data_IF_297925049915
#
_entry.id   IF_297925049915
#
_cell.length_a   1.000
_cell.length_b   1.000
_cell.length_c   1.000
_cell.angle_alpha   90.00
_cell.angle_beta   90.00
_cell.angle_gamma   90.00
#
_symmetry.space_group_name_H-M   'P 1'
#
loop_
_entity.id
_entity.type
_entity.pdbx_description
1 polymer ?
#
# COMPACT_ATOMS: atom_id res chain seq x y z
N UNK A 1 50.08 29.74 -32.75
CA UNK A 1 50.03 31.06 -31.65
C UNK A 1 49.25 32.43 -32.53
N UNK A 2 47.70 33.11 -32.26
CA UNK A 2 47.46 33.98 -32.36
C UNK A 2 46.66 34.56 -31.40
N UNK A 3 47.09 35.42 -30.58
CA UNK A 3 46.17 35.95 -29.93
C UNK A 3 45.17 36.86 -30.03
N UNK A 4 43.77 37.21 -29.47
CA UNK A 4 42.91 37.92 -30.13
C UNK A 4 42.03 38.40 -28.80
N UNK A 5 41.94 39.32 -28.44
CA UNK A 5 41.10 39.83 -26.84
C UNK A 5 39.90 39.87 -26.73
N UNK A 6 39.07 40.18 -25.79
CA UNK A 6 38.10 41.14 -25.10
C UNK A 6 36.97 41.19 -25.86
N UNK A 7 35.97 41.14 -25.54
CA UNK A 7 34.39 41.81 -25.53
C UNK A 7 33.73 41.23 -24.03
N UNK A 8 33.83 42.25 -23.35
CA UNK A 8 32.99 42.15 -21.84
C UNK A 8 31.15 42.81 -21.89
N UNK A 9 30.26 41.87 -21.84
CA UNK A 9 28.68 42.41 -21.79
C UNK A 9 28.16 41.96 -20.85
N UNK A 10 28.21 42.57 -19.97
CA UNK A 10 26.94 42.94 -18.61
C UNK A 10 25.80 43.21 -19.10
N UNK A 11 25.00 42.14 -18.85
CA UNK A 11 23.53 42.11 -19.12
C UNK A 11 22.54 41.59 -17.37
N UNK A 12 22.68 42.95 -16.73
CA UNK A 12 21.86 42.95 -15.39
C UNK A 12 20.50 43.42 -15.87
N UNK A 13 19.66 42.39 -15.80
CA UNK A 13 18.16 42.62 -15.78
C UNK A 13 17.53 41.86 -14.52
N UNK A 14 17.35 42.03 -13.36
CA UNK A 14 16.43 41.42 -12.22
C UNK A 14 15.41 40.76 -12.42
N UNK A 15 15.09 39.50 -11.27
CA UNK A 15 13.58 38.94 -11.17
C UNK A 15 14.09 38.62 -9.98
N UNK A 16 13.26 39.35 -8.86
CA UNK A 16 13.61 38.95 -7.51
C UNK A 16 11.93 37.82 -7.21
N UNK A 17 11.75 37.03 -7.03
CA UNK A 17 10.54 36.12 -6.73
C UNK A 17 10.45 34.96 -6.90
N UNK A 18 9.80 34.51 -5.59
CA UNK A 18 9.63 32.91 -4.99
C UNK A 18 10.56 31.74 -4.88
N UNK A 19 11.57 32.03 -3.56
CA UNK A 19 11.57 30.45 -3.18
C UNK A 19 11.81 29.41 -3.61
N UNK A 20 12.93 29.24 -4.25
CA UNK A 20 13.68 27.92 -4.78
C UNK A 20 14.57 27.68 -3.44
N UNK A 21 13.99 26.53 -2.46
CA UNK A 21 14.50 25.92 -1.78
C UNK A 21 15.73 25.25 -2.16
N UNK A 22 16.81 26.19 -2.50
CA UNK A 22 18.26 25.07 -2.70
C UNK A 22 18.68 23.94 -1.84
N UNK A 23 18.11 22.52 -2.27
CA UNK A 23 18.79 21.63 -1.50
C UNK A 23 20.68 21.51 -1.19
N UNK A 24 21.05 22.38 -0.69
CA UNK A 24 22.11 22.49 0.04
C UNK A 24 22.99 20.88 0.13
N UNK A 25 23.76 21.14 -1.51
CA UNK A 25 24.74 20.13 -0.98
C UNK A 25 25.54 19.80 -0.05
N UNK A 26 25.90 19.48 0.80
CA UNK A 26 26.53 19.52 1.99
C UNK A 26 27.99 18.83 1.68
N UNK A 27 28.45 19.40 1.03
CA UNK A 27 30.18 19.40 0.78
C UNK A 27 31.10 18.58 2.00
N UNK A 28 31.51 17.45 2.36
CA UNK A 28 31.63 17.24 3.74
C UNK A 28 32.97 18.40 4.02
N UNK A 29 33.15 18.78 4.99
CA UNK A 29 34.63 19.16 5.83
C UNK A 29 35.17 18.37 6.61
N UNK A 30 36.66 18.39 6.34
CA UNK A 30 37.42 17.04 7.15
C UNK A 30 37.91 17.69 8.20
N UNK A 31 37.09 17.23 9.35
CA UNK A 31 37.36 17.30 10.86
C UNK A 31 39.34 17.47 10.68
N UNK A 32 39.41 18.46 11.69
CA UNK A 32 40.64 18.62 11.69
C UNK A 32 41.45 17.68 12.95
N UNK A 33 40.32 16.72 13.54
CA UNK A 33 41.51 15.85 14.61
C UNK A 33 41.19 14.32 13.96
N UNK A 34 40.65 13.94 12.79
CA UNK A 34 40.90 13.14 12.04
C UNK A 34 40.48 11.90 12.56
N UNK A 35 39.10 12.23 13.44
CA UNK A 35 38.10 10.86 13.25
C UNK A 35 36.61 11.03 12.62
N UNK A 36 36.10 10.11 11.49
CA UNK A 36 35.26 10.55 10.54
C UNK A 36 33.80 10.47 11.65
N UNK A 37 33.20 11.05 11.97
CA UNK A 37 32.03 11.38 12.62
C UNK A 37 30.75 11.48 11.54
N UNK A 38 30.10 10.70 11.40
CA UNK A 38 28.75 11.12 10.80
C UNK A 38 27.58 12.45 11.45
N UNK A 39 27.86 13.35 10.65
CA UNK A 39 26.53 14.30 11.14
C UNK A 39 25.39 14.41 10.53
N UNK A 40 24.44 13.62 10.86
CA UNK A 40 22.96 13.57 11.01
C UNK A 40 22.50 14.78 11.37
N UNK A 41 21.98 15.70 10.10
CA UNK A 41 21.15 16.74 10.58
C UNK A 41 19.85 15.89 10.93
N UNK A 42 19.29 15.89 11.69
CA UNK A 42 17.50 15.61 12.10
C UNK A 42 16.79 16.43 11.10
N UNK A 43 16.40 15.55 10.35
CA UNK A 43 15.00 16.28 9.32
C UNK A 43 14.06 16.52 10.75
N UNK A 44 13.30 17.37 10.37
CA UNK A 44 11.76 17.62 10.74
C UNK A 44 10.75 16.46 10.13
N UNK A 45 10.19 15.81 11.04
CA UNK A 45 8.86 15.21 11.35
C UNK A 45 7.24 15.92 9.93
N UNK A 46 7.63 15.24 8.69
CA UNK A 46 6.38 15.65 8.02
C UNK A 46 4.80 15.71 9.19
N UNK A 47 4.41 17.00 8.83
CA UNK A 47 3.26 16.39 9.80
C UNK A 47 2.41 16.01 8.68
N UNK A 48 1.91 14.75 9.54
CA UNK A 48 0.71 13.66 9.64
C UNK A 48 -0.62 14.71 8.93
N UNK A 49 -1.17 14.57 8.05
CA UNK A 49 -2.40 14.80 7.89
C UNK A 49 -3.63 14.71 8.79
N UNK A 50 -4.07 16.19 9.06
CA UNK A 50 -4.68 16.23 10.48
C UNK A 50 -5.84 14.87 9.84
N UNK A 51 -6.27 14.53 10.71
CA UNK A 51 -7.59 13.31 10.80
C UNK A 51 -9.21 14.46 11.17
N UNK A 52 -9.45 14.69 9.63
CA UNK A 52 -10.94 15.41 10.09
C UNK A 52 -11.76 14.77 10.56
N UNK A 53 -12.47 15.78 11.76
CA UNK A 53 -13.56 14.96 12.44
C UNK A 53 -13.45 14.34 13.43
N UNK A 54 -12.53 14.91 14.81
CA UNK A 54 -12.78 14.41 15.69
C UNK A 54 -14.30 13.90 16.75
N UNK A 55 -14.87 13.01 16.10
CA UNK A 55 -15.96 12.34 17.19
C UNK A 55 -15.65 11.89 18.30
N UNK A 56 -15.85 12.87 19.32
CA UNK A 56 -15.52 13.07 20.55
C UNK A 56 -16.77 11.60 21.35
N UNK A 57 -16.52 10.51 20.70
CA UNK A 57 -17.02 9.18 21.27
C UNK A 57 -16.20 9.30 22.45
N UNK A 58 -16.64 9.51 23.83
CA UNK A 58 -16.68 8.92 24.90
C UNK A 58 -16.50 7.18 25.32
N UNK A 59 -15.15 7.19 25.21
CA UNK A 59 -15.12 5.60 25.14
C UNK A 59 -15.52 4.97 26.70
N UNK A 60 -16.87 3.74 26.81
CA UNK A 60 -17.21 3.99 28.20
C UNK A 60 -16.59 2.46 28.20
N UNK A 61 -15.67 1.96 29.72
CA UNK A 61 -14.63 0.87 29.68
C UNK A 61 -15.48 -0.33 29.76
N UNK A 62 -17.07 -0.10 29.73
CA UNK A 62 -17.86 -1.49 29.62
C UNK A 62 -18.77 -1.46 28.22
N UNK A 63 -18.56 -1.89 27.23
CA UNK A 63 -19.87 -1.90 26.63
C UNK A 63 -20.75 -2.88 27.16
N UNK A 64 -21.71 -2.03 27.09
CA UNK A 64 -22.67 -2.27 27.90
C UNK A 64 -23.93 -2.66 26.69
N UNK A 65 -24.20 -3.98 25.97
CA UNK A 65 -24.39 -4.22 24.90
C UNK A 65 -23.45 -5.04 23.83
N UNK A 66 -23.61 -6.53 23.87
CA UNK A 66 -23.39 -7.56 22.84
C UNK A 66 -24.35 -6.74 22.06
N UNK A 67 -24.42 -6.43 20.83
CA UNK A 67 -25.22 -6.30 19.79
C UNK A 67 -25.39 -7.30 19.21
N UNK A 68 -26.03 -9.02 18.65
CA UNK A 68 -25.86 -10.04 18.42
C UNK A 68 -25.44 -9.75 16.55
N UNK A 69 -24.23 -10.05 16.82
CA UNK A 69 -23.63 -9.79 15.90
C UNK A 69 -24.15 -11.59 14.79
N UNK A 70 -24.50 -11.16 13.94
CA UNK A 70 -24.91 -12.01 12.48
C UNK A 70 -23.94 -13.69 12.52
N UNK A 71 -24.54 -14.78 13.52
CA UNK A 71 -23.46 -15.58 13.46
C UNK A 71 -22.86 -16.21 12.46
N UNK A 72 -23.51 -16.01 11.09
CA UNK A 72 -22.46 -15.93 9.92
C UNK A 72 -22.65 -14.51 8.88
N UNK A 73 -22.19 -13.38 9.25
CA UNK A 73 -22.16 -12.16 8.36
C UNK A 73 -21.88 -13.11 6.88
N UNK A 74 -23.30 -12.61 5.86
CA UNK A 74 -22.41 -13.27 4.23
C UNK A 74 -21.45 -13.18 3.54
N UNK A 75 -20.51 -14.09 3.77
CA UNK A 75 -19.03 -13.58 2.82
C UNK A 75 -19.26 -12.66 1.54
N UNK A 76 -18.63 -11.62 1.79
CA UNK A 76 -18.72 -10.88 0.58
C UNK A 76 -18.51 -11.42 -0.74
N UNK A 77 -19.80 -11.40 -1.54
CA UNK A 77 -19.41 -11.57 -3.05
C UNK A 77 -18.91 -10.63 -3.81
N UNK A 78 -17.83 -10.73 -4.55
CA UNK A 78 -17.87 -9.94 -6.09
C UNK A 78 -19.01 -10.05 -6.89
N UNK A 79 -19.59 -8.79 -6.68
CA UNK A 79 -20.80 -7.86 -7.65
C UNK A 79 -19.74 -7.53 -8.87
N UNK A 80 -20.25 -8.66 -9.79
CA UNK A 80 -19.39 -8.11 -11.05
C UNK A 80 -20.42 -6.95 -11.33
N UNK A 81 -20.09 -6.14 -11.77
CA UNK A 81 -20.93 -4.92 -12.53
C UNK A 81 -20.77 -5.33 -13.78
N UNK A 82 -22.15 -4.90 -14.68
CA UNK A 82 -22.30 -5.21 -15.81
C UNK A 82 -21.72 -4.40 -16.69
N UNK A 83 -21.09 -3.24 -15.77
CA UNK A 83 -20.45 -2.46 -16.91
C UNK A 83 -19.10 -2.62 -16.29
N UNK A 84 -18.30 -3.53 -17.04
CA UNK A 84 -16.57 -4.01 -16.76
C UNK A 84 -16.33 -3.16 -17.44
N UNK A 85 -16.53 -1.63 -17.55
CA UNK A 85 -15.78 -0.31 -17.65
C UNK A 85 -14.94 -0.70 -16.26
N UNK A 86 -13.54 -0.18 -16.86
CA UNK A 86 -12.73 -0.22 -15.72
C UNK A 86 -13.21 0.98 -14.49
N UNK A 87 -13.66 0.46 -13.91
CA UNK A 87 -14.17 1.16 -12.68
C UNK A 87 -12.60 1.05 -11.97
N UNK A 88 -12.44 1.84 -11.93
CA UNK A 88 -10.88 1.91 -10.85
C UNK A 88 -11.52 1.20 -9.36
N UNK A 89 -11.28 -0.10 -9.37
CA UNK A 89 -11.67 -0.78 -8.21
C UNK A 89 -11.28 0.19 -6.60
N UNK A 90 -10.83 1.06 -6.69
CA UNK A 90 -10.52 1.96 -5.24
C UNK A 90 -11.81 2.23 -4.76
N UNK A 91 -11.92 1.67 -3.71
CA UNK A 91 -13.33 1.95 -2.67
C UNK A 91 -14.05 1.08 -2.35
N UNK A 92 -14.52 -0.23 -3.06
CA UNK A 92 -15.26 -1.46 -2.84
C UNK A 92 -14.38 -2.55 -2.42
N UNK A 93 -14.58 -3.37 -1.65
CA UNK A 93 -13.86 -4.69 -0.99
C UNK A 93 -14.82 -5.87 -1.26
N UNK A 94 -14.52 -6.77 -2.45
CA UNK A 94 -15.29 -7.35 -2.99
C UNK A 94 -15.14 -8.78 -2.05
N UNK A 95 -16.03 -9.59 -2.70
CA UNK A 95 -15.26 -11.64 -2.18
C UNK A 95 -13.89 -11.99 -2.98
N UNK A 96 -13.46 -13.38 -1.94
CA UNK A 96 -12.58 -13.51 -2.58
C UNK A 96 -12.82 -15.17 -1.85
N UNK A 97 -13.06 -16.27 -3.09
CA UNK A 97 -13.80 -17.48 -2.78
C UNK A 97 -12.17 -18.02 -2.57
N UNK A 98 -12.23 -18.64 -1.68
CA UNK A 98 -10.90 -19.31 -0.77
C UNK A 98 -11.25 -21.14 -1.12
N UNK A 99 -10.21 -21.89 -1.18
CA UNK A 99 -10.23 -23.30 -1.24
C UNK A 99 -8.88 -23.92 -0.55
N UNK A 100 -9.16 -24.33 0.41
CA UNK A 100 -8.42 -24.50 1.71
C UNK A 100 -7.70 -25.97 0.87
N UNK A 101 -6.25 -25.76 1.54
CA UNK A 101 -5.51 -27.54 1.54
C UNK A 101 -5.04 -27.04 2.95
N UNK A 102 -3.71 -28.46 3.48
CA UNK A 102 -3.06 -28.48 4.65
C UNK A 102 -2.10 -26.94 4.62
N UNK A 103 -1.32 -26.88 3.88
CA UNK A 103 -0.46 -25.89 3.74
C UNK A 103 -0.73 -24.44 2.75
N UNK A 104 -1.51 -24.41 1.92
CA UNK A 104 -1.73 -23.89 0.88
C UNK A 104 -3.49 -23.48 1.14
N UNK A 105 -3.68 -22.67 0.23
CA UNK A 105 -5.32 -22.50 -0.22
C UNK A 105 -5.02 -21.61 -1.70
N UNK A 106 -5.90 -22.12 -2.61
CA UNK A 106 -6.44 -21.28 -3.79
C UNK A 106 -7.32 -20.55 -3.63
N UNK A 107 -6.75 -19.17 -3.89
CA UNK A 107 -7.40 -17.82 -3.81
C UNK A 107 -7.99 -17.46 -4.83
N UNK A 108 -9.50 -17.27 -5.18
CA UNK A 108 -10.36 -16.60 -6.21
C UNK A 108 -10.37 -15.40 -6.29
N UNK A 109 -10.16 -14.40 -7.09
CA UNK A 109 -11.08 -12.96 -6.94
C UNK A 109 -11.00 -12.56 -8.23
N UNK A 110 -12.08 -11.20 -8.36
CA UNK A 110 -12.24 -10.81 -9.32
C UNK A 110 -11.16 -9.72 -9.89
N UNK A 111 -11.05 -9.73 -10.58
CA UNK A 111 -9.87 -8.95 -11.74
C UNK A 111 -10.36 -7.09 -12.33
N UNK A 112 -10.60 -6.53 -11.68
CA UNK A 112 -11.82 -5.32 -12.14
C UNK A 112 -10.83 -4.41 -13.08
N UNK A 113 -9.57 -4.82 -13.51
CA UNK A 113 -8.52 -4.30 -14.58
C UNK A 113 -8.49 -2.91 -14.35
N UNK A 114 -8.10 -1.94 -15.39
CA UNK A 114 -7.24 -0.84 -15.53
C UNK A 114 -5.87 -0.40 -15.91
N UNK A 115 -6.40 0.58 -16.56
CA UNK A 115 -5.05 0.84 -17.52
C UNK A 115 -3.79 1.15 -16.86
N UNK A 116 -4.17 1.29 -15.15
CA UNK A 116 -2.84 1.82 -14.61
C UNK A 116 -2.99 0.59 -13.53
N UNK A 117 -3.42 -0.56 -13.44
CA UNK A 117 -3.15 -1.88 -12.69
C UNK A 117 -2.03 -2.47 -13.01
N UNK A 118 -0.84 -2.65 -12.11
CA UNK A 118 0.68 -3.43 -11.93
C UNK A 118 0.74 -4.58 -11.65
N UNK A 119 -0.06 -4.78 -10.67
CA UNK A 119 -0.16 -5.96 -9.81
C UNK A 119 -1.25 -6.46 -8.90
N UNK A 120 -1.33 -7.50 -8.37
CA UNK A 120 -2.14 -7.97 -7.46
C UNK A 120 -0.88 -8.26 -6.12
N UNK A 121 -1.20 -8.41 -5.64
CA UNK A 121 -0.45 -8.74 -3.87
C UNK A 121 -1.61 -9.63 -2.75
N UNK A 122 -1.02 -10.85 -2.62
CA UNK A 122 -2.05 -11.70 -2.12
C UNK A 122 -1.58 -12.32 -0.91
N UNK A 123 -1.89 -12.16 0.46
CA UNK A 123 -1.76 -12.68 1.79
C UNK A 123 -2.95 -13.15 2.28
N UNK A 124 -2.51 -14.02 3.71
CA UNK A 124 -3.13 -14.74 4.39
C UNK A 124 -2.43 -14.15 5.96
N UNK A 125 -3.42 -13.99 6.74
CA UNK A 125 -3.29 -13.41 7.85
C UNK A 125 -4.19 -14.14 8.91
N UNK A 126 -3.55 -14.78 9.68
CA UNK A 126 -3.65 -15.27 10.76
C UNK A 126 -4.91 -15.27 12.06
N UNK A 127 -5.59 -15.71 12.26
CA UNK A 127 -6.98 -14.98 12.87
C UNK A 127 -7.14 -15.89 14.27
N UNK A 128 -6.12 -17.05 14.27
CA UNK A 128 -6.09 -17.25 15.63
C UNK A 128 -4.98 -16.60 17.12
N UNK A 129 -5.56 -16.51 17.99
CA UNK A 129 -5.14 -15.71 19.30
C UNK A 129 -3.80 -16.49 19.44
N UNK A 130 -2.55 -15.94 19.81
CA UNK A 130 -1.09 -16.66 19.45
C UNK A 130 -1.11 -15.74 20.80
N UNK A 131 0.26 -16.38 21.71
CA UNK A 131 0.89 -15.45 22.59
C UNK A 131 2.03 -15.22 21.47
N UNK A 132 2.96 -14.13 21.69
CA UNK A 132 3.79 -13.18 20.78
C UNK A 132 3.61 -13.00 19.42
N UNK A 133 4.43 -13.39 18.95
CA UNK A 133 4.37 -12.68 17.13
C UNK A 133 4.07 -13.49 16.42
N UNK A 134 2.78 -12.53 16.27
CA UNK A 134 2.05 -13.27 15.04
C UNK A 134 2.94 -13.80 13.60
N UNK A 135 3.00 -15.16 13.56
CA UNK A 135 3.27 -15.40 12.07
C UNK A 135 3.05 -14.78 10.59
N UNK A 136 4.07 -14.34 10.07
CA UNK A 136 3.72 -13.26 8.91
C UNK A 136 4.03 -14.16 7.42
N UNK A 137 2.92 -15.13 6.68
CA UNK A 137 2.90 -15.64 5.70
C UNK A 137 3.72 -15.05 4.36
N UNK A 138 3.54 -13.48 4.69
CA UNK A 138 3.96 -12.64 3.61
C UNK A 138 2.79 -12.62 2.43
N UNK A 139 3.54 -11.58 1.28
CA UNK A 139 2.82 -11.08 -0.08
C UNK A 139 3.21 -12.42 -1.04
N UNK A 140 2.21 -12.72 -1.88
CA UNK A 140 2.51 -13.44 -2.86
C UNK A 140 2.14 -12.30 -4.20
N UNK A 141 2.78 -11.95 -5.02
CA UNK A 141 2.77 -11.03 -6.17
C UNK A 141 2.54 -11.41 -7.18
N UNK A 142 1.39 -11.24 -7.58
CA UNK A 142 0.50 -11.80 -8.73
C UNK A 142 0.83 -10.44 -10.13
N UNK A 143 1.19 -11.15 -11.51
CA UNK A 143 1.06 -10.22 -12.48
C UNK A 143 -0.96 -10.68 -12.74
N UNK A 144 -1.29 -9.36 -13.37
CA UNK A 144 -2.87 -8.90 -13.41
C UNK A 144 -3.17 -9.81 -14.74
N UNK A 145 -4.63 -11.35 -14.47
CA UNK A 145 -4.98 -11.89 -15.96
C UNK A 145 -5.54 -10.78 -16.78
N UNK A 146 -6.43 -11.29 -17.81
CA UNK A 146 -7.64 -10.38 -18.40
C UNK A 146 -8.20 -9.45 -17.78
N UNK A 147 -8.20 -8.60 -17.77
CA UNK A 147 -9.48 -7.39 -17.13
C UNK A 147 -11.05 -8.07 -17.32
N UNK A 148 -11.68 -8.04 -16.07
CA UNK A 148 -13.02 -8.44 -15.86
C UNK A 148 -13.08 -10.20 -15.66
N UNK A 149 -12.26 -10.55 -15.32
CA UNK A 149 -12.53 -11.97 -15.62
C UNK A 149 -12.02 -12.39 -13.64
N UNK A 150 -11.98 -13.58 -13.06
CA UNK A 150 -11.68 -14.31 -11.72
C UNK A 150 -10.43 -14.42 -12.23
N UNK A 151 -9.39 -13.99 -11.32
CA UNK A 151 -8.19 -14.87 -11.18
C UNK A 151 -8.34 -15.61 -9.90
N UNK A 152 -7.15 -16.79 -10.17
CA UNK A 152 -7.02 -17.75 -8.84
C UNK A 152 -5.62 -17.45 -8.67
N UNK A 153 -4.78 -17.71 -7.74
CA UNK A 153 -3.64 -17.52 -6.92
C UNK A 153 -3.68 -18.97 -5.80
N UNK A 154 -2.64 -19.68 -5.99
CA UNK A 154 -1.98 -20.25 -5.16
C UNK A 154 -1.53 -19.71 -4.20
N UNK A 155 -1.67 -19.50 -2.38
CA UNK A 155 -0.93 -19.11 -1.28
C UNK A 155 -0.33 -20.69 -0.36
N UNK A 156 0.83 -20.64 -0.17
CA UNK A 156 1.88 -21.74 0.27
C UNK A 156 2.22 -21.75 1.43
N UNK A 157 2.76 -21.94 2.20
CA UNK A 157 3.37 -21.84 3.34
C UNK A 157 2.62 -21.64 4.85
N UNK A 158 0.94 -21.96 4.43
CA UNK A 158 0.06 -22.11 5.52
C UNK A 158 0.52 -22.72 6.65
N UNK A 159 -0.14 -22.24 7.97
CA UNK A 159 -0.07 -23.49 9.01
C UNK A 159 -1.23 -24.75 9.02
N UNK A 160 -1.11 -26.28 8.92
CA UNK A 160 -2.47 -26.65 8.52
C UNK A 160 -3.17 -26.43 10.08
N UNK A 161 -4.46 -26.41 10.18
CA UNK A 161 -5.78 -26.17 11.04
C UNK A 161 -5.56 -25.08 12.01
N UNK A 162 -4.70 -24.02 10.97
CA UNK A 162 -4.98 -22.44 11.22
C UNK A 162 -6.30 -21.90 10.49
N UNK A 163 -6.79 -20.95 10.97
CA UNK A 163 -7.80 -19.65 10.96
C UNK A 163 -7.05 -18.62 10.11
N UNK A 164 -7.26 -18.46 8.55
CA UNK A 164 -6.90 -17.15 7.91
C UNK A 164 -7.49 -16.56 7.50
N UNK A 165 -7.53 -15.14 7.27
CA UNK A 165 -8.74 -14.21 6.44
C UNK A 165 -7.54 -13.67 5.18
N UNK A 166 -7.75 -14.52 3.83
CA UNK A 166 -7.08 -14.18 2.61
C UNK A 166 -7.30 -12.32 2.46
N UNK A 167 -6.30 -11.67 1.75
CA UNK A 167 -6.92 -10.50 1.44
C UNK A 167 -5.94 -9.94 -0.11
N UNK A 168 -6.36 -9.43 -0.86
CA UNK A 168 -6.06 -9.06 -1.83
C UNK A 168 -6.04 -7.53 -2.13
N UNK A 169 -4.86 -6.95 -2.25
CA UNK A 169 -4.49 -5.67 -2.99
C UNK A 169 -3.87 -5.31 -4.46
N UNK A 170 -4.50 -4.52 -4.96
CA UNK A 170 -4.55 -4.27 -6.45
C UNK A 170 -3.45 -2.89 -5.72
N UNK A 171 -2.19 -2.77 -7.07
CA UNK A 171 -1.61 -1.85 -6.73
C UNK A 171 -1.45 -0.95 -8.14
N UNK A 172 -1.87 -0.17 -8.04
CA UNK A 172 -2.10 0.87 -9.26
C UNK A 172 -0.78 1.82 -9.38
N UNK A 173 -0.67 1.80 -10.64
CA UNK A 173 0.45 3.36 -10.57
C UNK A 173 -0.38 4.82 -10.53
N UNK A 174 0.04 6.19 -10.04
CA UNK A 174 -0.59 7.15 -10.34
C UNK A 174 -0.78 7.56 -11.64
N UNK A 175 -1.92 8.40 -11.65
CA UNK A 175 -2.05 8.67 -13.51
C UNK A 175 -2.11 10.74 -13.07
N UNK A 176 -1.61 11.14 -13.93
CA UNK A 176 -1.53 12.84 -14.02
C UNK A 176 -0.16 13.45 -13.89
N UNK A 177 0.91 12.32 -14.16
CA UNK A 177 2.15 13.24 -13.70
C UNK A 177 2.67 13.22 -12.11
N UNK A 178 1.73 12.72 -11.62
CA UNK A 178 2.22 12.03 -10.24
C UNK A 178 3.21 10.68 -10.09
N UNK A 179 4.27 10.75 -9.42
CA UNK A 179 5.17 9.53 -9.77
C UNK A 179 4.92 8.72 -8.38
N UNK A 180 4.73 7.41 -8.45
CA UNK A 180 4.78 6.47 -7.42
C UNK A 180 3.02 5.53 -7.41
N UNK A 181 3.17 4.34 -6.68
CA UNK A 181 2.04 3.27 -6.59
C UNK A 181 0.72 3.67 -5.41
N UNK A 182 -0.17 3.81 -5.70
CA UNK A 182 -1.44 3.17 -4.67
C UNK A 182 -1.29 1.77 -4.44
N UNK A 183 -1.25 1.31 -3.22
CA UNK A 183 -2.24 -0.19 -3.13
C UNK A 183 -3.49 0.13 -2.57
N UNK A 184 -4.27 -0.71 -2.65
CA UNK A 184 -5.31 -0.65 -1.74
C UNK A 184 -6.50 -2.36 -1.88
N UNK A 185 -6.75 -2.34 -0.75
CA UNK A 185 -7.79 -4.07 -0.67
C UNK A 185 -8.47 -4.01 -1.58
N UNK A 186 -8.85 -5.09 -2.56
CA UNK A 186 -9.97 -4.94 -3.60
C UNK A 186 -10.66 -5.84 -3.57
N UNK A 187 -9.96 -7.66 -2.58
CA UNK A 187 -11.05 -8.40 -1.94
C UNK A 187 -10.81 -9.02 -0.72
N UNK A 188 -11.64 -9.04 -0.17
CA UNK A 188 -10.92 -10.18 1.22
C UNK A 188 -12.21 -11.52 1.42
N UNK A 189 -11.64 -12.95 1.82
CA UNK A 189 -12.31 -13.39 2.20
C UNK A 189 -13.00 -13.56 4.08
N UNK A 190 -13.86 -14.79 4.18
CA UNK A 190 -14.41 -14.63 5.38
C UNK A 190 -13.18 -15.37 6.17
N UNK A 191 -13.33 -15.77 7.28
CA UNK A 191 -12.22 -16.91 8.08
C UNK A 191 -12.06 -18.11 7.68
N UNK A 192 -11.36 -18.57 6.61
CA UNK A 192 -11.12 -19.89 6.21
C UNK A 192 -10.06 -20.67 7.22
N UNK A 193 -10.34 -21.97 7.46
CA UNK A 193 -9.80 -23.01 8.12
C UNK A 193 -8.60 -23.85 6.61
N UNK A 194 -7.52 -24.09 7.71
CA UNK A 194 -6.85 -24.93 6.51
C UNK A 194 -7.02 -26.51 6.64
N UNK A 195 -6.91 -27.47 6.33
CA UNK A 195 -7.50 -28.86 6.35
C UNK A 195 -6.17 -29.33 7.33
#
# INVERSE_FOLDING_TARGET
>A
MRRGLLLVGVLLLGGCGKSGTATATATPVPSSTGKPWVITTQGSATPSAARGGVWTATTSPFPSGFLPLPSNPPAATATPSWQCTPNNGRGTIGGATVVPAGTSAAVTFFNPGGVNLLQFRVTAINEDLVTGAQRDVGWTVVTPGKACEYQTVTITGLTPKTHYVFSVDAVWSQVGGNDGTNAATIARSGVISTT
#
